data_IF_503678188377
#
_entry.id   IF_503678188377
#
_cell.length_a   1.000
_cell.length_b   1.000
_cell.length_c   1.000
_cell.angle_alpha   90.00
_cell.angle_beta   90.00
_cell.angle_gamma   90.00
#
_symmetry.space_group_name_H-M   'P 1'
#
loop_
_entity.id
_entity.type
_entity.pdbx_description
1 polymer ?
#
# COMPACT_ATOMS: atom_id res chain seq x y z
N UNK A 1 -39.05 14.18 -13.19
CA UNK A 1 -37.91 12.46 -13.86
C UNK A 1 -36.98 12.32 -13.34
N UNK A 2 -36.67 11.91 -12.22
CA UNK A 2 -34.97 11.75 -11.48
C UNK A 2 -35.03 9.95 -12.41
N UNK A 3 -34.04 9.85 -13.25
CA UNK A 3 -34.28 8.81 -14.15
C UNK A 3 -32.82 7.75 -13.07
N UNK A 4 -33.10 6.86 -11.85
CA UNK A 4 -32.47 6.01 -11.48
C UNK A 4 -31.42 4.82 -12.14
N UNK A 5 -30.18 5.33 -12.20
CA UNK A 5 -29.22 4.37 -12.51
C UNK A 5 -29.63 2.81 -12.03
N UNK A 6 -30.50 1.82 -12.88
CA UNK A 6 -30.78 1.16 -12.45
C UNK A 6 -28.79 0.03 -12.49
N UNK A 7 -28.88 -0.21 -10.93
CA UNK A 7 -27.29 -1.12 -10.61
C UNK A 7 -27.38 -2.83 -10.93
N UNK A 8 -26.52 -2.66 -12.25
CA UNK A 8 -26.40 -4.11 -13.21
C UNK A 8 -26.15 -5.08 -12.19
N UNK A 9 -27.39 -5.73 -11.54
CA UNK A 9 -27.27 -6.88 -10.91
C UNK A 9 -26.29 -8.27 -11.04
N UNK A 10 -25.36 -8.34 -11.27
CA UNK A 10 -24.09 -9.00 -11.09
C UNK A 10 -24.35 -10.21 -10.55
N UNK A 11 -25.30 -11.56 -10.63
CA UNK A 11 -25.49 -12.43 -10.31
C UNK A 11 -24.38 -13.09 -9.42
N UNK A 12 -24.81 -12.98 -8.15
CA UNK A 12 -23.69 -13.73 -6.76
C UNK A 12 -23.51 -15.12 -7.04
N UNK A 13 -22.18 -15.53 -8.35
CA UNK A 13 -22.40 -17.08 -8.52
C UNK A 13 -21.78 -17.73 -9.53
N UNK A 14 -21.32 -16.84 -10.25
CA UNK A 14 -19.84 -16.97 -11.00
C UNK A 14 -18.41 -16.93 -10.55
N UNK A 15 -18.29 -17.84 -9.57
CA UNK A 15 -17.05 -18.18 -9.40
C UNK A 15 -16.72 -19.40 -9.87
N UNK A 16 -15.69 -19.71 -11.00
CA UNK A 16 -14.50 -20.56 -11.90
C UNK A 16 -15.63 -21.99 -11.47
N UNK A 17 -16.38 -21.85 -12.84
CA UNK A 17 -16.73 -23.34 -13.25
C UNK A 17 -16.12 -24.39 -13.99
N UNK A 18 -14.94 -24.67 -13.02
CA UNK A 18 -13.95 -25.43 -13.97
C UNK A 18 -14.61 -26.69 -14.16
N UNK A 19 -14.82 -26.94 -15.51
CA UNK A 19 -15.08 -28.63 -15.88
C UNK A 19 -13.92 -28.97 -15.59
N UNK A 20 -13.92 -30.20 -14.81
CA UNK A 20 -12.97 -31.03 -14.74
C UNK A 20 -13.65 -32.49 -15.39
N UNK A 21 -13.67 -32.51 -16.80
CA UNK A 21 -14.13 -33.43 -17.63
C UNK A 21 -13.13 -33.39 -18.78
N UNK A 22 -12.28 -34.65 -18.75
CA UNK A 22 -10.64 -34.85 -19.56
C UNK A 22 -11.30 -34.46 -20.76
N UNK A 23 -11.44 -33.98 -21.63
CA UNK A 23 -11.84 -33.37 -23.00
C UNK A 23 -10.67 -34.38 -23.70
N UNK A 24 -11.32 -35.52 -24.32
CA UNK A 24 -10.91 -36.72 -25.22
C UNK A 24 -10.46 -35.90 -26.52
N UNK A 25 -9.00 -35.58 -26.86
CA UNK A 25 -8.24 -35.86 -27.85
C UNK A 25 -8.96 -34.73 -28.78
N UNK A 26 -8.19 -33.81 -29.64
CA UNK A 26 -8.49 -33.10 -30.36
C UNK A 26 -6.99 -33.94 -30.77
N UNK A 27 -7.06 -34.12 -32.31
CA UNK A 27 -6.19 -34.67 -33.15
C UNK A 27 -4.83 -33.38 -33.56
N UNK A 28 -3.69 -33.98 -32.83
CA UNK A 28 -2.24 -33.17 -33.06
C UNK A 28 -2.16 -33.31 -34.52
N UNK A 29 -1.52 -32.05 -35.13
CA UNK A 29 -1.11 -32.32 -36.65
C UNK A 29 0.24 -32.99 -36.69
N UNK A 30 1.05 -34.02 -37.49
CA UNK A 30 1.37 -34.36 -37.38
C UNK A 30 3.15 -33.67 -37.42
N UNK A 31 4.40 -33.81 -36.81
CA UNK A 31 5.57 -33.54 -35.95
C UNK A 31 6.20 -33.65 -37.22
N UNK A 32 6.17 -32.68 -38.70
CA UNK A 32 7.26 -32.61 -38.99
C UNK A 32 8.68 -31.78 -38.74
N UNK A 33 10.01 -32.79 -38.69
CA UNK A 33 11.05 -32.35 -38.14
C UNK A 33 11.48 -31.10 -38.69
N UNK A 34 11.60 -30.15 -38.94
CA UNK A 34 12.14 -29.28 -39.79
C UNK A 34 13.14 -28.71 -38.66
N UNK A 35 14.40 -29.23 -38.92
CA UNK A 35 16.24 -28.92 -38.62
C UNK A 35 16.07 -27.35 -39.53
N UNK A 36 16.08 -26.61 -38.74
CA UNK A 36 16.73 -24.80 -38.86
C UNK A 36 16.70 -24.38 -37.95
N UNK A 37 18.22 -24.60 -37.14
CA UNK A 37 19.01 -23.50 -36.03
C UNK A 37 18.49 -21.97 -36.88
N UNK A 38 17.82 -21.66 -36.15
CA UNK A 38 17.34 -20.21 -36.19
C UNK A 38 16.94 -19.46 -34.94
N UNK A 39 17.86 -18.96 -34.26
CA UNK A 39 17.55 -18.14 -32.96
C UNK A 39 16.08 -17.28 -33.21
N UNK A 40 15.10 -17.82 -32.93
CA UNK A 40 14.16 -16.75 -32.89
C UNK A 40 14.39 -16.20 -32.09
N UNK A 41 14.73 -14.29 -32.04
CA UNK A 41 14.31 -14.02 -30.92
C UNK A 41 13.10 -13.96 -30.05
N UNK A 42 13.35 -13.60 -28.96
CA UNK A 42 11.91 -14.05 -28.08
C UNK A 42 11.06 -13.16 -28.16
N UNK A 43 9.62 -13.52 -28.45
CA UNK A 43 8.48 -12.97 -28.40
C UNK A 43 8.84 -11.85 -27.65
N UNK A 44 8.14 -10.56 -28.38
CA UNK A 44 8.05 -9.40 -27.30
C UNK A 44 7.12 -9.67 -26.26
N UNK A 45 8.28 -8.91 -25.32
CA UNK A 45 6.72 -9.10 -23.97
C UNK A 45 5.55 -8.56 -24.47
N UNK A 46 4.08 -9.01 -24.44
CA UNK A 46 3.11 -8.78 -24.16
C UNK A 46 2.37 -8.38 -23.11
N UNK A 47 2.52 -6.65 -23.56
CA UNK A 47 1.75 -5.58 -22.70
C UNK A 47 0.46 -5.90 -22.23
N UNK A 48 0.14 -6.42 -21.38
CA UNK A 48 -1.18 -6.40 -20.96
C UNK A 48 -1.85 -5.35 -20.99
N UNK A 49 -2.75 -4.93 -21.94
CA UNK A 49 -4.18 -4.41 -22.72
C UNK A 49 -4.70 -3.76 -20.78
N UNK A 50 -5.14 -5.04 -19.73
CA UNK A 50 -5.77 -4.74 -19.10
C UNK A 50 -4.79 -3.80 -18.08
N UNK A 51 -3.46 -4.08 -17.86
CA UNK A 51 -2.50 -3.17 -16.97
C UNK A 51 -2.75 -2.17 -17.41
N UNK A 52 -2.31 -1.82 -19.14
CA UNK A 52 -2.83 -0.26 -19.38
C UNK A 52 -4.07 0.10 -19.13
N UNK A 53 -4.96 -0.17 -18.78
CA UNK A 53 -6.38 0.40 -18.84
C UNK A 53 -6.38 0.84 -17.29
N UNK A 54 -5.70 -0.59 -16.49
CA UNK A 54 -5.41 -0.13 -14.91
C UNK A 54 -4.72 1.05 -15.08
N UNK A 55 -3.58 1.10 -15.29
CA UNK A 55 -2.54 2.55 -14.83
C UNK A 55 -3.51 3.55 -15.40
N UNK A 56 -4.29 3.87 -17.12
CA UNK A 56 -4.77 4.61 -16.69
C UNK A 56 -6.23 5.47 -15.93
N UNK A 57 -6.89 4.06 -15.53
CA UNK A 57 -7.89 4.69 -14.20
C UNK A 57 -7.39 5.26 -13.03
N UNK A 58 -6.06 5.16 -12.85
CA UNK A 58 -5.58 5.47 -11.46
C UNK A 58 -4.83 6.72 -11.93
N UNK A 59 -5.08 7.50 -12.92
CA UNK A 59 -4.12 8.75 -13.22
C UNK A 59 -3.23 8.80 -14.11
N UNK A 60 -2.42 7.78 -14.46
CA UNK A 60 -1.41 7.66 -15.84
C UNK A 60 -1.92 7.85 -17.14
N UNK A 61 -1.36 8.83 -17.83
CA UNK A 61 -1.47 8.82 -19.24
C UNK A 61 -1.16 7.54 -19.70
N UNK A 62 -1.57 7.10 -21.12
CA UNK A 62 -2.02 5.48 -21.68
C UNK A 62 -0.88 5.31 -22.29
N UNK A 63 -0.08 6.50 -22.80
CA UNK A 63 0.67 6.08 -24.26
C UNK A 63 2.18 6.04 -23.30
N UNK A 64 2.43 6.91 -22.13
CA UNK A 64 3.62 6.51 -21.05
C UNK A 64 3.17 5.27 -20.60
N UNK A 65 2.01 4.97 -20.17
CA UNK A 65 1.62 3.71 -19.42
C UNK A 65 2.82 2.44 -19.88
N UNK A 66 2.06 2.18 -21.07
CA UNK A 66 2.44 1.51 -22.03
C UNK A 66 3.81 1.27 -22.38
N UNK A 67 4.40 2.44 -22.42
CA UNK A 67 5.75 2.06 -23.02
C UNK A 67 6.75 2.00 -21.51
N UNK A 68 5.90 2.67 -20.53
CA UNK A 68 6.86 2.03 -18.99
C UNK A 68 6.51 0.60 -18.55
N UNK A 69 5.73 -0.34 -19.27
CA UNK A 69 5.30 -2.23 -18.85
C UNK A 69 6.18 -2.15 -20.05
N UNK A 70 6.51 -1.95 -21.26
CA UNK A 70 7.48 -2.55 -22.55
C UNK A 70 8.40 -2.58 -21.64
N UNK A 71 9.02 -1.08 -21.40
CA UNK A 71 10.32 -1.32 -20.04
C UNK A 71 10.25 -2.42 -19.52
N UNK A 72 9.41 -2.56 -18.50
CA UNK A 72 9.14 -3.21 -17.33
C UNK A 72 8.89 -4.81 -17.29
N UNK A 73 8.86 -5.30 -18.46
CA UNK A 73 8.73 -6.54 -19.30
C UNK A 73 7.39 -7.16 -18.97
N UNK A 74 6.26 -5.77 -18.68
CA UNK A 74 4.80 -6.30 -18.78
C UNK A 74 4.63 -6.40 -17.56
N UNK A 75 5.12 -6.36 -16.13
CA UNK A 75 5.04 -6.36 -14.95
C UNK A 75 4.14 -5.23 -14.70
N UNK A 76 2.99 -5.15 -13.69
CA UNK A 76 2.18 -4.35 -13.60
C UNK A 76 3.09 -3.67 -12.56
N UNK A 77 3.18 -4.41 -11.14
CA UNK A 77 3.60 -4.12 -9.92
C UNK A 77 4.41 -3.07 -10.19
N UNK A 78 5.84 -3.94 -11.22
CA UNK A 78 7.07 -3.21 -11.20
C UNK A 78 6.69 -1.50 -11.97
N UNK A 79 6.00 -1.57 -12.71
CA UNK A 79 5.57 -0.66 -13.29
C UNK A 79 4.52 0.25 -12.99
N UNK A 80 4.05 -0.14 -12.07
CA UNK A 80 3.17 1.30 -10.99
C UNK A 80 4.03 1.46 -10.12
N UNK A 81 4.72 0.69 -9.58
CA UNK A 81 6.12 1.65 -8.31
C UNK A 81 6.80 2.26 -9.16
N UNK A 82 7.46 2.05 -10.27
CA UNK A 82 8.16 2.87 -11.17
C UNK A 82 7.68 4.20 -11.45
N UNK A 83 6.34 4.43 -11.66
CA UNK A 83 5.55 5.27 -11.72
C UNK A 83 5.38 6.19 -10.89
N UNK A 84 5.04 5.49 -9.85
CA UNK A 84 5.15 6.19 -8.56
C UNK A 84 5.84 7.37 -8.08
N UNK A 85 7.24 6.27 -8.14
CA UNK A 85 8.49 6.90 -7.75
C UNK A 85 9.03 8.36 -8.33
N UNK A 86 8.73 8.13 -9.79
CA UNK A 86 8.90 9.60 -10.59
C UNK A 86 8.21 10.61 -10.19
N UNK A 87 6.61 10.28 -9.69
CA UNK A 87 6.09 11.53 -9.20
C UNK A 87 6.22 11.97 -8.13
N UNK A 88 6.58 11.13 -7.28
CA UNK A 88 6.76 11.38 -5.73
C UNK A 88 8.10 12.03 -6.14
N UNK A 89 9.49 11.73 -6.63
CA UNK A 89 10.68 12.37 -6.46
C UNK A 89 10.24 13.78 -7.89
N UNK A 90 9.42 13.77 -8.78
CA UNK A 90 9.51 14.96 -9.73
C UNK A 90 8.81 16.38 -8.20
N UNK A 91 8.03 15.89 -7.55
CA UNK A 91 7.05 16.71 -6.54
C UNK A 91 7.96 17.25 -5.11
N UNK A 92 8.39 15.79 -4.53
CA UNK A 92 8.98 16.28 -3.35
C UNK A 92 10.54 15.86 -3.33
N UNK A 93 11.63 15.78 -4.57
CA UNK A 93 12.23 15.77 -4.62
C UNK A 93 13.29 14.21 -4.12
N UNK A 94 14.15 13.60 -5.04
CA UNK A 94 14.82 12.70 -4.91
C UNK A 94 15.21 12.11 -3.25
N UNK A 95 15.79 13.03 -2.58
CA UNK A 95 16.01 12.98 -1.00
C UNK A 95 14.55 12.65 -0.09
N UNK A 96 13.48 13.37 -0.53
CA UNK A 96 12.14 12.99 -0.23
C UNK A 96 11.78 11.27 0.05
N UNK A 97 12.16 10.55 -1.19
CA UNK A 97 11.41 8.92 -1.25
C UNK A 97 13.18 8.29 -1.33
N UNK A 98 14.24 8.86 -1.37
CA UNK A 98 15.44 7.66 -1.28
C UNK A 98 16.41 8.60 -0.75
N UNK A 99 15.94 9.00 1.22
CA UNK A 99 17.06 9.64 1.74
C UNK A 99 18.03 9.00 1.36
N UNK A 100 19.91 9.78 1.43
CA UNK A 100 21.17 9.43 1.19
C UNK A 100 21.59 8.85 2.53
N UNK A 101 22.38 7.64 2.40
CA UNK A 101 22.30 6.86 3.82
C UNK A 101 22.12 7.02 4.85
N UNK A 102 20.96 5.97 4.22
CA UNK A 102 20.04 4.84 5.02
C UNK A 102 21.09 3.73 4.96
N UNK A 103 21.39 3.38 6.43
CA UNK A 103 22.06 2.16 6.21
C UNK A 103 21.09 1.01 5.98
N UNK A 104 21.72 -0.17 5.57
CA UNK A 104 20.87 -1.47 5.18
C UNK A 104 20.71 -2.28 6.38
N UNK A 105 19.63 -2.00 7.20
CA UNK A 105 19.45 -2.60 8.14
C UNK A 105 18.86 -4.68 8.10
N UNK A 106 19.60 -5.67 7.87
CA UNK A 106 19.25 -7.00 8.01
C UNK A 106 17.61 -6.59 8.40
N UNK A 107 17.13 -7.74 7.88
CA UNK A 107 15.66 -7.72 8.00
C UNK A 107 15.35 -8.99 9.61
N UNK A 108 16.90 -9.61 9.96
CA UNK A 108 16.77 -10.12 10.80
C UNK A 108 16.69 -9.12 12.09
N UNK A 109 17.94 -8.30 12.21
CA UNK A 109 17.99 -7.21 12.74
C UNK A 109 16.78 -6.58 13.52
N UNK A 110 16.08 -5.66 12.78
CA UNK A 110 15.29 -5.31 12.24
C UNK A 110 13.99 -5.90 13.26
N UNK A 111 13.34 -7.32 13.05
CA UNK A 111 12.68 -8.43 13.68
C UNK A 111 13.07 -8.45 15.17
N UNK A 112 14.17 -8.29 15.43
CA UNK A 112 14.90 -8.33 16.61
C UNK A 112 14.68 -7.19 17.79
N UNK A 113 15.03 -6.01 17.64
CA UNK A 113 14.56 -4.82 17.43
C UNK A 113 12.95 -4.98 18.28
N UNK A 114 12.09 -5.14 17.21
CA UNK A 114 10.57 -4.97 17.06
C UNK A 114 10.40 -5.97 18.41
N UNK A 115 10.92 -7.14 18.56
CA UNK A 115 11.09 -8.49 19.48
C UNK A 115 11.12 -7.48 20.72
N UNK A 116 12.06 -7.01 21.01
CA UNK A 116 12.66 -6.27 22.39
C UNK A 116 11.76 -5.29 22.51
N UNK A 117 11.38 -4.25 21.66
CA UNK A 117 9.95 -3.15 22.29
C UNK A 117 9.02 -4.14 22.54
N UNK A 118 8.52 -4.67 21.69
CA UNK A 118 6.98 -5.67 22.16
C UNK A 118 7.22 -6.20 23.46
N UNK A 119 8.37 -6.56 23.97
CA UNK A 119 8.25 -7.04 25.37
C UNK A 119 8.51 -5.93 26.41
N UNK A 120 9.27 -4.96 26.17
CA UNK A 120 9.21 -3.92 26.73
C UNK A 120 8.06 -3.26 26.95
N UNK A 121 7.08 -3.07 25.83
CA UNK A 121 5.44 -2.74 25.81
C UNK A 121 4.67 -3.52 26.67
N UNK A 122 5.09 -5.02 26.37
CA UNK A 122 4.26 -5.87 27.69
C UNK A 122 4.74 -5.46 28.74
N UNK A 123 6.07 -5.52 29.18
CA UNK A 123 6.16 -5.41 30.40
C UNK A 123 5.84 -4.00 31.08
N UNK A 124 5.81 -2.60 30.48
CA UNK A 124 4.93 -1.59 31.24
C UNK A 124 3.63 -1.76 31.41
N UNK A 125 3.21 -2.14 30.35
CA UNK A 125 1.37 -1.63 30.05
C UNK A 125 0.55 -3.76 30.01
N UNK A 126 1.60 -4.46 30.53
CA UNK A 126 0.73 -5.91 30.82
C UNK A 126 -0.04 -5.86 29.82
N UNK A 127 -1.37 -6.38 30.43
CA UNK A 127 -2.47 -6.65 29.43
C UNK A 127 -3.14 -5.86 28.31
N UNK A 128 -3.04 -4.58 28.71
CA UNK A 128 -3.54 -3.52 27.88
C UNK A 128 -2.73 -2.90 26.71
N UNK A 129 -1.41 -4.16 26.38
CA UNK A 129 -0.52 -3.80 24.91
C UNK A 129 -1.06 -5.29 24.37
N UNK A 130 -1.14 -5.78 23.02
CA UNK A 130 -1.59 -6.26 22.29
C UNK A 130 -1.19 -6.45 21.01
N UNK A 131 -0.64 -8.04 20.35
CA UNK A 131 -0.57 -7.79 19.07
C UNK A 131 -1.76 -8.19 18.23
N UNK A 132 -2.14 -7.45 17.45
CA UNK A 132 -3.47 -8.15 16.46
C UNK A 132 -3.08 -8.34 15.11
N UNK A 133 -1.64 -7.92 14.49
CA UNK A 133 -1.07 -8.90 13.50
C UNK A 133 -0.06 -8.37 13.39
N UNK A 134 0.31 -10.22 13.92
CA UNK A 134 1.89 -10.87 13.68
C UNK A 134 2.78 -9.68 13.06
N UNK A 135 4.08 -8.90 13.49
CA UNK A 135 4.86 -7.93 12.70
C UNK A 135 4.11 -6.84 12.24
N UNK A 136 2.96 -6.49 12.48
CA UNK A 136 2.38 -5.30 11.67
C UNK A 136 1.64 -4.80 12.81
N UNK A 137 0.88 -4.80 13.28
CA UNK A 137 -0.12 -4.15 13.99
C UNK A 137 -0.08 -4.77 15.68
N UNK A 138 0.27 -3.47 16.65
CA UNK A 138 0.43 -3.01 17.91
C UNK A 138 -1.13 -2.90 18.13
N UNK A 139 -1.67 -3.16 19.27
CA UNK A 139 -2.65 -1.75 20.14
C UNK A 139 -2.49 -2.09 21.92
N UNK A 140 -2.58 -0.19 21.85
CA UNK A 140 -2.49 0.01 23.85
C UNK A 140 -3.04 0.70 24.16
N UNK A 141 -4.05 0.14 25.06
CA UNK A 141 -5.37 0.56 25.78
C UNK A 141 -4.42 1.52 26.69
N UNK A 142 -4.69 3.01 26.62
CA UNK A 142 -4.35 3.97 27.75
C UNK A 142 -5.56 4.62 28.43
N UNK A 143 -5.69 4.58 29.26
CA UNK A 143 -6.79 5.49 30.56
C UNK A 143 -5.53 7.01 30.49
N UNK A 144 -6.24 8.04 29.92
CA UNK A 144 -5.75 9.42 29.84
C UNK A 144 -7.11 10.36 30.36
N UNK A 145 -7.35 9.84 31.55
CA UNK A 145 -8.15 10.48 32.40
C UNK A 145 -7.91 12.08 33.13
N UNK A 146 -6.83 12.44 32.05
CA UNK A 146 -7.08 14.19 32.22
C UNK A 146 -6.89 14.94 30.92
N UNK A 147 -7.44 14.11 30.22
CA UNK A 147 -8.09 14.61 28.74
C UNK A 147 -9.76 14.94 28.88
N UNK A 148 -9.84 14.10 29.83
CA UNK A 148 -11.64 14.27 29.53
C UNK A 148 -11.98 15.25 29.77
N UNK A 149 -11.15 16.43 30.34
CA UNK A 149 -11.46 17.89 30.69
C UNK A 149 -11.52 18.88 29.79
N UNK A 150 -11.00 18.76 28.83
CA UNK A 150 -11.06 19.73 27.53
C UNK A 150 -11.55 19.59 26.51
N UNK A 151 -12.34 18.92 26.52
CA UNK A 151 -13.26 18.37 24.65
C UNK A 151 -14.55 18.99 25.55
N UNK A 152 -15.05 19.62 27.10
CA UNK A 152 -16.30 20.33 27.04
C UNK A 152 -15.64 22.00 26.24
N UNK A 153 -15.97 22.23 25.34
CA UNK A 153 -16.05 23.50 24.78
C UNK A 153 -16.65 24.59 25.86
N UNK A 154 -16.12 25.54 26.17
CA UNK A 154 -16.96 26.99 26.26
C UNK A 154 -17.24 27.69 26.01
N UNK A 155 -18.64 26.91 25.95
CA UNK A 155 -19.51 27.78 25.55
C UNK A 155 -20.27 28.45 26.63
N UNK A 156 -19.83 29.79 26.79
CA UNK A 156 -20.87 30.68 28.09
C UNK A 156 -20.27 31.55 28.82
N UNK A 157 -20.43 32.96 27.65
CA UNK A 157 -20.44 34.23 28.96
C UNK A 157 -19.49 34.17 30.46
N UNK A 158 -18.26 35.16 29.99
CA UNK A 158 -18.48 36.70 30.98
C UNK A 158 -18.23 36.14 32.55
N UNK A 159 -16.88 37.02 32.42
CA UNK A 159 -16.39 37.12 34.27
C UNK A 159 -14.76 36.96 34.46
N UNK A 160 -14.52 38.12 33.73
CA UNK A 160 -13.04 38.77 34.47
C UNK A 160 -12.61 37.54 35.12
N UNK A 161 -11.55 36.86 35.08
CA UNK A 161 -10.85 36.07 35.82
C UNK A 161 -9.34 36.23 35.25
N UNK A 162 -8.31 36.70 35.99
CA UNK A 162 -6.76 36.72 35.17
C UNK A 162 -6.30 35.41 34.62
N UNK A 163 -6.45 35.46 33.72
CA UNK A 163 -5.94 34.13 33.06
C UNK A 163 -4.45 33.58 34.01
N UNK A 164 -4.88 32.42 34.67
CA UNK A 164 -3.34 31.94 34.90
C UNK A 164 -2.80 31.29 33.64
N UNK A 165 -1.74 31.88 32.89
CA UNK A 165 -1.22 31.39 31.98
C UNK A 165 -0.70 29.89 32.75
N UNK A 166 -1.14 29.19 32.11
CA UNK A 166 -0.27 27.97 32.24
C UNK A 166 0.37 27.67 31.79
N UNK A 167 1.56 27.14 32.84
CA UNK A 167 2.84 27.13 32.67
C UNK A 167 3.30 26.10 31.47
N UNK A 168 3.20 26.37 30.08
CA UNK A 168 3.13 25.45 29.26
C UNK A 168 4.69 24.52 29.76
N UNK A 169 4.35 23.24 29.18
CA UNK A 169 6.12 22.64 29.47
C UNK A 169 7.37 23.33 28.89
N UNK A 170 8.10 23.80 29.12
CA UNK A 170 9.41 24.26 28.93
C UNK A 170 9.94 23.27 27.66
N UNK A 171 9.65 22.19 27.91
CA UNK A 171 10.39 21.40 27.01
C UNK A 171 9.48 21.00 25.49
N UNK A 172 8.54 20.80 26.15
CA UNK A 172 7.21 20.55 24.83
C UNK A 172 7.61 21.36 22.91
N UNK A 173 7.71 22.70 23.57
CA UNK A 173 8.40 23.65 22.91
C UNK A 173 9.53 23.30 22.29
N UNK A 174 10.46 22.82 22.78
CA UNK A 174 12.16 22.03 22.14
C UNK A 174 12.20 21.23 21.07
N UNK A 175 10.98 20.92 20.66
CA UNK A 175 11.08 19.63 19.26
C UNK A 175 11.23 20.62 17.87
N UNK A 176 11.80 21.71 17.72
CA UNK A 176 12.45 22.08 16.06
C UNK A 176 13.39 21.05 15.60
#
# INVERSE_FOLDING_TARGET
>A
EEELDELDHRDEGQFWSTRDEPDERENSPAYEPCDSDNERPAPAPVVSLFAIGKLSRYGFDRERSKQALEAGGGEFGATLEHLLLRVFCERFGQKAVCPDGLREVPVDECLAQRQEEALALAAIYGERFSERIANAVWTVNLDLSFLSGSAAGQGGADGNRPARAQKVCQFYLKGK
#
